data_IF_666528188917
#
_entry.id   IF_666528188917
#
_cell.length_a   1.000
_cell.length_b   1.000
_cell.length_c   1.000
_cell.angle_alpha   90.00
_cell.angle_beta   90.00
_cell.angle_gamma   90.00
#
_symmetry.space_group_name_H-M   'P 1'
#
loop_
_entity.id
_entity.type
_entity.pdbx_description
1 polymer ?
#
# COMPACT_ATOMS: atom_id res chain seq x y z
N UNK A 1 48.55 11.03 -8.08
CA UNK A 1 46.94 10.86 -6.86
C UNK A 1 45.51 11.93 -7.14
N UNK A 2 44.68 11.78 -8.56
CA UNK A 2 43.80 12.43 -8.52
C UNK A 2 42.84 12.43 -7.67
N UNK A 3 42.71 13.15 -6.60
CA UNK A 3 41.80 13.32 -5.59
C UNK A 3 40.61 13.74 -5.99
N UNK A 4 39.41 13.26 -6.32
CA UNK A 4 39.02 13.54 -6.87
C UNK A 4 37.85 14.79 -6.23
N UNK A 5 36.93 15.92 -6.13
CA UNK A 5 36.61 16.61 -4.77
C UNK A 5 35.32 15.78 -4.67
N UNK A 6 35.61 16.09 -3.46
CA UNK A 6 34.37 15.00 -2.24
C UNK A 6 32.66 15.27 -2.96
N UNK A 7 32.66 16.55 -3.39
CA UNK A 7 31.38 17.24 -4.01
C UNK A 7 31.02 16.34 -5.34
N UNK A 8 31.95 15.67 -6.10
CA UNK A 8 31.37 15.12 -7.59
C UNK A 8 31.02 13.70 -7.24
N UNK A 9 32.12 13.16 -5.85
CA UNK A 9 31.99 11.72 -5.49
C UNK A 9 30.59 11.31 -4.77
N UNK A 10 29.86 12.61 -3.75
CA UNK A 10 28.72 12.82 -3.37
C UNK A 10 27.17 12.68 -4.12
N UNK A 11 27.83 13.71 -5.63
CA UNK A 11 27.10 13.67 -6.80
C UNK A 11 26.63 12.51 -7.40
N UNK A 12 28.05 11.67 -7.90
CA UNK A 12 27.63 10.34 -8.53
C UNK A 12 27.20 9.58 -7.79
N UNK A 13 27.37 9.10 -6.42
CA UNK A 13 26.81 8.07 -5.72
C UNK A 13 25.24 8.20 -5.50
N UNK A 14 24.96 9.48 -5.32
CA UNK A 14 23.55 9.50 -5.33
C UNK A 14 22.70 9.48 -6.44
N UNK A 15 23.35 9.68 -7.87
CA UNK A 15 22.86 9.59 -8.82
C UNK A 15 22.64 8.52 -9.06
N UNK A 16 23.78 7.31 -9.07
CA UNK A 16 23.83 5.78 -8.96
C UNK A 16 22.97 5.10 -8.36
N UNK A 17 22.51 5.56 -6.93
CA UNK A 17 21.76 5.40 -5.83
C UNK A 17 19.94 5.14 -6.65
N UNK A 18 19.97 6.61 -7.28
CA UNK A 18 18.62 6.96 -8.02
C UNK A 18 18.40 5.83 -8.97
N UNK A 19 19.24 5.50 -9.87
CA UNK A 19 19.70 4.89 -10.70
C UNK A 19 19.16 3.29 -10.15
N UNK A 20 19.56 2.56 -9.24
CA UNK A 20 19.56 1.55 -8.25
C UNK A 20 17.84 1.32 -8.27
N UNK A 21 17.81 2.53 -7.46
CA UNK A 21 15.92 2.26 -6.47
C UNK A 21 15.38 2.29 -8.15
N UNK A 22 15.21 2.88 -9.10
CA UNK A 22 14.48 2.69 -9.67
C UNK A 22 14.20 1.63 -10.89
N UNK A 23 15.89 1.04 -10.70
CA UNK A 23 15.78 -0.52 -11.79
C UNK A 23 14.91 -1.27 -10.72
N UNK A 24 15.17 -1.28 -9.28
CA UNK A 24 15.03 -2.53 -8.32
C UNK A 24 13.10 -1.89 -8.55
N UNK A 25 12.56 -0.93 -8.10
CA UNK A 25 11.31 -0.85 -8.38
C UNK A 25 10.86 -1.91 -9.95
N UNK A 26 11.62 -1.05 -11.05
CA UNK A 26 10.62 -1.94 -12.15
C UNK A 26 10.94 -2.93 -12.12
N UNK A 27 11.77 -4.28 -11.35
CA UNK A 27 12.02 -5.52 -11.22
C UNK A 27 10.91 -6.25 -10.09
N UNK A 28 10.43 -5.27 -9.42
CA UNK A 28 9.32 -5.25 -7.85
C UNK A 28 8.20 -5.75 -8.91
N UNK A 29 7.96 -4.59 -9.59
CA UNK A 29 6.51 -4.47 -10.93
C UNK A 29 6.34 -5.54 -11.65
N UNK A 30 7.51 -5.57 -12.06
CA UNK A 30 7.31 -6.52 -13.56
C UNK A 30 7.66 -7.84 -12.58
N UNK A 31 8.30 -8.65 -11.27
CA UNK A 31 7.57 -9.87 -10.65
C UNK A 31 6.62 -10.01 -10.20
N UNK A 32 5.90 -9.38 -9.93
CA UNK A 32 4.35 -9.10 -9.24
C UNK A 32 3.60 -9.21 -10.53
N UNK A 33 3.57 -8.33 -11.75
CA UNK A 33 2.70 -8.70 -12.47
C UNK A 33 3.26 -10.06 -12.99
N UNK A 34 4.29 -10.81 -13.22
CA UNK A 34 4.40 -11.73 -13.79
C UNK A 34 3.67 -12.68 -13.15
N UNK A 35 3.74 -12.84 -11.48
CA UNK A 35 2.90 -13.69 -10.63
C UNK A 35 1.07 -13.76 -10.84
N UNK A 36 1.03 -11.87 -11.01
CA UNK A 36 -1.18 -12.26 -11.53
C UNK A 36 -1.30 -12.64 -12.68
N UNK A 37 -0.42 -12.38 -13.96
CA UNK A 37 -0.27 -12.51 -14.93
C UNK A 37 -0.32 -14.32 -14.91
N UNK A 38 0.64 -14.66 -14.17
CA UNK A 38 0.82 -16.24 -14.48
C UNK A 38 -0.58 -17.05 -13.94
N UNK A 39 -1.27 -16.23 -12.52
CA UNK A 39 -2.87 -16.70 -11.85
C UNK A 39 -3.44 -16.88 -13.51
N UNK A 40 -3.80 -15.26 -13.98
CA UNK A 40 -4.48 -15.19 -14.90
C UNK A 40 -4.87 -16.22 -15.94
N UNK A 41 -3.48 -16.68 -16.33
CA UNK A 41 -3.17 -17.61 -17.47
C UNK A 41 -3.36 -19.00 -17.14
N UNK A 42 -3.30 -19.34 -16.22
CA UNK A 42 -3.53 -20.28 -15.49
C UNK A 42 -4.96 -20.83 -14.89
N UNK A 43 -5.66 -19.97 -14.66
CA UNK A 43 -6.63 -20.33 -15.04
C UNK A 43 -7.97 -19.89 -15.89
N UNK A 44 -7.38 -18.99 -16.98
CA UNK A 44 -8.01 -19.14 -18.16
C UNK A 44 -7.63 -20.65 -19.09
N UNK A 45 -6.56 -21.38 -19.02
CA UNK A 45 -6.48 -22.93 -19.43
C UNK A 45 -7.24 -23.52 -18.92
N UNK A 46 -7.55 -23.45 -17.20
CA UNK A 46 -8.22 -24.51 -16.94
C UNK A 46 -9.71 -24.48 -16.79
N UNK A 47 -10.67 -23.03 -16.95
CA UNK A 47 -11.94 -22.63 -17.32
C UNK A 47 -12.60 -23.70 -18.22
N UNK A 48 -11.79 -23.76 -19.07
CA UNK A 48 -12.59 -24.71 -20.16
C UNK A 48 -13.03 -26.13 -20.11
N UNK A 49 -11.81 -26.60 -18.95
CA UNK A 49 -11.87 -27.91 -18.44
C UNK A 49 -12.86 -28.01 -17.17
N UNK A 50 -13.31 -27.17 -16.52
CA UNK A 50 -14.35 -27.16 -15.29
C UNK A 50 -15.59 -27.12 -15.85
N UNK A 51 -16.51 -28.06 -15.51
CA UNK A 51 -17.48 -28.68 -15.20
C UNK A 51 -18.39 -28.65 -14.36
N UNK A 52 -18.42 -27.62 -13.10
CA UNK A 52 -19.10 -27.23 -11.84
C UNK A 52 -19.35 -26.23 -11.90
N UNK A 53 -20.24 -25.38 -11.70
CA UNK A 53 -21.09 -24.19 -11.50
C UNK A 53 -20.01 -23.21 -10.39
N UNK A 54 -20.21 -23.73 -9.61
CA UNK A 54 -19.63 -23.39 -8.18
C UNK A 54 -18.30 -23.02 -8.15
N UNK A 55 -17.20 -24.06 -9.26
CA UNK A 55 -15.99 -23.98 -9.20
C UNK A 55 -15.25 -22.87 -10.26
N UNK A 56 -16.32 -23.14 -11.46
CA UNK A 56 -16.27 -21.86 -12.55
C UNK A 56 -16.64 -20.24 -11.73
N UNK A 57 -17.35 -19.90 -10.77
CA UNK A 57 -17.70 -18.92 -10.24
C UNK A 57 -16.21 -18.61 -9.74
N UNK A 58 -15.53 -19.23 -8.75
CA UNK A 58 -15.13 -19.27 -7.78
C UNK A 58 -13.05 -19.04 -8.70
N UNK A 59 -13.34 -19.01 -9.84
CA UNK A 59 -12.03 -18.89 -10.71
C UNK A 59 -12.26 -17.73 -11.31
N UNK A 60 -13.63 -16.86 -12.04
CA UNK A 60 -14.16 -15.63 -12.62
C UNK A 60 -13.84 -14.54 -11.29
N UNK A 61 -13.99 -14.95 -10.33
CA UNK A 61 -13.53 -14.50 -9.07
C UNK A 61 -12.05 -14.05 -8.35
N UNK A 62 -11.56 -14.84 -8.32
CA UNK A 62 -9.98 -14.93 -8.85
C UNK A 62 -9.42 -14.65 -9.99
N UNK A 63 -9.89 -14.40 -11.24
CA UNK A 63 -9.54 -13.78 -12.42
C UNK A 63 -9.72 -12.15 -12.32
N UNK A 64 -11.28 -11.85 -11.84
CA UNK A 64 -11.88 -10.62 -11.67
C UNK A 64 -10.53 -9.79 -10.35
N UNK A 65 -10.35 -10.33 -9.57
CA UNK A 65 -9.09 -9.85 -7.84
C UNK A 65 -7.92 -10.17 -8.52
N UNK A 66 -7.57 -10.79 -9.46
CA UNK A 66 -5.95 -10.79 -10.57
C UNK A 66 -5.51 -9.53 -11.18
N UNK A 67 -6.99 -9.27 -11.78
CA UNK A 67 -7.32 -8.08 -12.96
C UNK A 67 -7.29 -6.83 -12.18
N UNK A 68 -7.71 -6.68 -11.10
CA UNK A 68 -7.78 -5.59 -10.55
C UNK A 68 -6.38 -5.30 -9.58
N UNK A 69 -6.11 -5.98 -9.19
CA UNK A 69 -4.70 -5.93 -8.43
C UNK A 69 -3.48 -5.66 -9.54
N UNK A 70 -3.81 -6.10 -10.58
CA UNK A 70 -2.57 -5.78 -12.29
C UNK A 70 -3.13 -4.46 -12.15
N UNK A 71 -3.97 -3.84 -12.09
CA UNK A 71 -4.72 -2.86 -12.49
C UNK A 71 -4.08 -1.44 -11.46
N UNK A 72 -4.11 -1.99 -10.25
CA UNK A 72 -3.46 -1.37 -9.37
C UNK A 72 -1.97 -1.27 -9.22
N UNK A 73 -1.53 -2.30 -9.17
CA UNK A 73 0.20 -1.98 -10.20
C UNK A 73 0.50 -1.09 -11.14
N UNK A 74 -0.49 -1.00 -11.75
CA UNK A 74 0.07 0.25 -13.42
C UNK A 74 -0.34 1.37 -12.44
N UNK A 75 -1.44 2.08 -11.59
CA UNK A 75 -1.85 2.78 -10.95
C UNK A 75 -0.53 3.32 -9.72
N UNK A 76 0.08 2.28 -9.02
CA UNK A 76 0.86 2.69 -8.22
C UNK A 76 2.33 2.90 -8.73
N UNK A 77 2.36 2.29 -9.81
CA UNK A 77 3.82 2.77 -10.16
C UNK A 77 3.73 3.85 -11.75
N UNK A 78 2.38 4.45 -11.85
CA UNK A 78 2.18 5.69 -12.58
C UNK A 78 2.34 6.80 -11.06
N UNK A 79 1.86 6.36 -10.22
CA UNK A 79 1.43 7.36 -8.94
C UNK A 79 3.32 7.93 -8.22
N UNK A 80 4.11 6.48 -8.41
CA UNK A 80 5.42 6.81 -8.28
C UNK A 80 5.87 7.70 -8.90
N UNK A 81 6.24 7.26 -10.07
CA UNK A 81 6.68 8.24 -11.06
C UNK A 81 6.33 9.63 -11.03
N UNK A 82 4.77 9.85 -10.79
CA UNK A 82 4.74 11.78 -10.48
C UNK A 82 4.98 12.02 -9.45
N UNK A 83 5.69 11.13 -8.38
CA UNK A 83 6.09 11.44 -6.80
C UNK A 83 7.77 11.67 -6.89
N UNK A 84 7.94 10.98 -7.89
CA UNK A 84 9.46 11.37 -8.24
C UNK A 84 10.14 12.44 -9.01
N UNK A 85 8.93 12.76 -9.85
CA UNK A 85 8.88 13.80 -10.87
C UNK A 85 8.52 15.00 -10.67
N UNK A 86 8.48 14.96 -9.32
CA UNK A 86 8.05 16.11 -8.26
C UNK A 86 6.50 16.69 -8.89
N UNK A 87 5.54 15.70 -9.99
CA UNK A 87 4.27 16.09 -10.56
C UNK A 87 2.92 15.90 -9.39
N UNK A 88 3.13 15.07 -8.25
CA UNK A 88 2.39 14.91 -7.56
C UNK A 88 2.73 16.12 -6.48
N UNK A 89 1.56 17.12 -5.51
CA UNK A 89 1.35 17.78 -4.71
C UNK A 89 0.53 17.59 -3.87
N UNK A 90 1.00 17.79 -2.37
CA UNK A 90 -0.20 17.67 -1.22
C UNK A 90 -0.75 19.02 -1.36
N UNK A 91 -1.80 18.78 -1.48
CA UNK A 91 -3.47 19.75 -0.95
C UNK A 91 -4.26 19.88 -0.08
N UNK A 92 -3.54 19.97 1.43
CA UNK A 92 -4.43 19.61 2.39
C UNK A 92 -5.74 20.48 2.29
N UNK A 93 -6.73 19.94 2.76
CA UNK A 93 -8.17 20.65 3.37
C UNK A 93 -8.26 19.66 4.19
N UNK A 94 -9.16 20.53 5.25
CA UNK A 94 -9.85 19.96 6.34
C UNK A 94 -10.86 18.92 5.94
N UNK A 95 -10.96 17.32 6.29
CA UNK A 95 -12.27 16.40 5.97
C UNK A 95 -12.30 15.42 7.27
N UNK A 96 -13.20 15.26 6.61
CA UNK A 96 -13.62 14.23 8.01
C UNK A 96 -12.97 12.71 7.86
N UNK A 97 -12.14 12.07 8.87
CA UNK A 97 -11.77 10.81 8.54
C UNK A 97 -12.73 9.74 7.95
N UNK A 98 -13.58 9.65 8.90
CA UNK A 98 -14.92 8.95 8.01
C UNK A 98 -15.31 8.72 7.66
N UNK A 99 -15.17 9.58 6.64
CA UNK A 99 -15.79 9.88 5.48
C UNK A 99 -14.91 8.97 4.02
N UNK A 100 -13.47 9.81 4.15
CA UNK A 100 -12.44 9.22 3.26
C UNK A 100 -12.56 7.22 4.22
N UNK A 101 -12.75 7.14 4.88
CA UNK A 101 -12.41 5.39 4.97
C UNK A 101 -13.86 4.99 4.63
N UNK A 102 -14.83 5.04 4.72
CA UNK A 102 -16.42 4.79 4.16
C UNK A 102 -16.31 5.33 3.14
N UNK A 103 -15.89 6.15 2.32
CA UNK A 103 -15.91 6.23 0.49
C UNK A 103 -14.40 4.72 0.35
N UNK A 104 -13.49 4.71 0.88
CA UNK A 104 -12.84 3.65 0.32
C UNK A 104 -13.24 2.25 0.55
N UNK A 105 -13.85 1.71 1.55
CA UNK A 105 -14.58 0.90 2.01
C UNK A 105 -15.83 0.84 1.07
N UNK A 106 -16.20 1.34 0.50
CA UNK A 106 -17.69 1.36 -0.27
C UNK A 106 -17.46 0.84 -1.48
N UNK A 107 -15.80 1.49 -1.96
CA UNK A 107 -15.20 1.17 -3.22
C UNK A 107 -14.94 -0.26 -3.25
N UNK A 108 -13.98 -0.62 -2.19
CA UNK A 108 -13.68 -2.16 -2.19
C UNK A 108 -14.42 -3.11 -2.12
N UNK A 109 -15.93 -2.61 -1.76
CA UNK A 109 -16.97 -3.80 -1.00
C UNK A 109 -17.00 -4.52 -2.22
N UNK A 110 -16.92 -4.40 -3.37
CA UNK A 110 -17.61 -5.88 -4.51
C UNK A 110 -16.11 -6.71 -3.94
N UNK A 111 -14.95 -6.58 -3.61
CA UNK A 111 -13.80 -7.08 -4.10
C UNK A 111 -13.77 -7.91 -2.58
N UNK A 112 -13.97 -7.32 -1.81
CA UNK A 112 -14.15 -7.65 -0.25
C UNK A 112 -14.95 -8.84 -0.33
N UNK A 113 -16.46 -8.66 -0.80
CA UNK A 113 -17.06 -9.99 -0.96
C UNK A 113 -16.41 -10.75 -1.58
N UNK A 114 -16.21 -10.99 -2.91
CA UNK A 114 -15.46 -11.91 -3.50
C UNK A 114 -14.62 -12.63 -3.01
N UNK A 115 -13.91 -11.84 -2.00
CA UNK A 115 -12.79 -12.45 -1.26
C UNK A 115 -13.17 -13.14 0.47
N UNK A 116 -14.67 -12.47 0.63
CA UNK A 116 -14.90 -13.39 1.99
C UNK A 116 -14.13 -12.68 3.02
N UNK A 117 -14.03 -11.54 2.83
CA UNK A 117 -13.19 -10.47 3.80
C UNK A 117 -14.48 -9.40 4.19
N UNK A 118 -13.37 -8.76 5.12
CA UNK A 118 -14.52 -7.45 5.55
C UNK A 118 -13.56 -6.40 6.34
N UNK A 119 -13.39 -5.08 6.05
CA UNK A 119 -13.13 -3.69 6.52
C UNK A 119 -13.96 -3.09 8.04
N UNK A 120 -13.21 -2.86 8.71
CA UNK A 120 -14.23 -3.10 9.86
C UNK A 120 -13.72 -1.42 10.43
N UNK A 121 -14.57 -0.51 10.52
CA UNK A 121 -14.12 0.71 10.72
C UNK A 121 -14.69 1.38 12.04
N UNK A 122 -13.59 1.77 12.87
CA UNK A 122 -13.64 2.38 14.22
C UNK A 122 -12.70 3.54 14.71
N UNK A 123 -13.14 4.73 15.20
CA UNK A 123 -13.08 5.70 15.06
C UNK A 123 -13.60 7.28 15.72
N UNK A 124 -13.08 8.16 16.30
CA UNK A 124 -14.14 9.38 16.43
C UNK A 124 -14.68 10.11 15.28
N UNK A 125 -16.29 9.99 15.22
CA UNK A 125 -17.19 10.76 14.23
C UNK A 125 -16.91 12.20 13.90
N UNK A 126 -16.58 12.80 14.77
CA UNK A 126 -16.92 14.27 15.02
C UNK A 126 -15.64 15.04 14.39
N UNK A 127 -14.13 14.81 14.64
CA UNK A 127 -13.46 15.26 14.35
C UNK A 127 -12.93 15.49 12.59
N UNK A 128 -12.47 16.98 12.30
CA UNK A 128 -12.07 17.35 11.17
C UNK A 128 -10.52 17.27 11.56
N UNK A 129 -9.62 16.76 10.24
CA UNK A 129 -8.28 16.86 10.71
C UNK A 129 -7.75 17.75 9.23
N UNK A 130 -6.88 18.24 9.30
CA UNK A 130 -6.07 19.32 7.96
C UNK A 130 -4.99 18.02 7.21
N UNK A 131 -5.80 17.51 6.58
CA UNK A 131 -4.22 17.04 5.36
C UNK A 131 -5.13 16.37 3.94
N UNK A 132 -4.61 15.98 3.37
CA UNK A 132 -5.10 15.45 1.69
C UNK A 132 -5.81 14.25 1.77
N UNK A 133 -6.95 14.79 2.05
CA UNK A 133 -7.95 13.38 1.71
C UNK A 133 -8.01 12.31 0.58
N UNK A 134 -7.43 12.66 -0.22
CA UNK A 134 -7.08 12.00 -1.85
C UNK A 134 -5.84 11.01 -1.58
N UNK A 135 -4.94 11.70 -1.17
CA UNK A 135 -3.89 11.04 -0.80
C UNK A 135 -4.00 9.37 0.49
N UNK A 136 -4.64 10.56 1.50
CA UNK A 136 -5.04 9.29 2.99
C UNK A 136 -6.08 8.10 2.01
N UNK A 137 -7.24 8.26 1.15
CA UNK A 137 -7.98 7.72 0.98
C UNK A 137 -7.33 6.52 -0.06
N UNK A 138 -6.03 6.61 -0.94
CA UNK A 138 -5.08 6.22 -1.61
C UNK A 138 -3.85 5.11 -0.37
N UNK A 139 -3.81 5.64 0.58
CA UNK A 139 -3.05 4.91 1.66
C UNK A 139 -3.61 3.56 2.07
N UNK A 140 -5.05 3.57 1.90
CA UNK A 140 -6.07 3.01 2.73
C UNK A 140 -6.44 2.16 1.74
N UNK A 141 -6.56 2.12 0.17
CA UNK A 141 -6.69 1.80 -0.45
C UNK A 141 -5.64 0.65 -0.89
N UNK A 142 -4.48 1.30 -0.92
CA UNK A 142 -3.14 0.71 -1.27
C UNK A 142 -3.07 -0.90 -0.03
N UNK A 143 -3.06 -0.32 1.10
CA UNK A 143 -2.78 -1.33 2.41
C UNK A 143 -4.26 -1.98 2.11
N UNK A 144 -5.39 -2.04 1.71
CA UNK A 144 -6.97 -2.69 1.83
C UNK A 144 -6.48 -3.82 1.00
N UNK A 145 -5.87 -3.26 -0.48
CA UNK A 145 -5.67 -4.11 -1.47
C UNK A 145 -4.26 -5.16 -1.54
N UNK A 146 -3.48 -4.76 -0.78
CA UNK A 146 -2.35 -5.41 -0.36
C UNK A 146 -2.90 -6.74 0.70
N UNK A 147 -3.01 -5.91 1.62
CA UNK A 147 -3.79 -7.22 2.69
C UNK A 147 -4.81 -8.23 2.03
N UNK A 148 -5.69 -7.93 1.59
CA UNK A 148 -6.76 -9.09 0.83
C UNK A 148 -6.76 -9.84 -0.17
N UNK A 149 -5.52 -8.79 -0.76
CA UNK A 149 -5.25 -9.92 -2.70
C UNK A 149 -4.14 -10.56 -2.66
N UNK A 150 -3.16 -10.12 -1.75
CA UNK A 150 -1.64 -10.76 -1.40
C UNK A 150 -1.68 -11.71 -0.01
N UNK A 151 -2.13 -10.73 0.37
CA UNK A 151 -1.81 -11.86 2.00
C UNK A 151 -3.32 -12.29 2.47
N UNK A 152 -4.10 -12.45 1.53
CA UNK A 152 -5.23 -12.95 1.99
C UNK A 152 -5.90 -12.60 3.37
N UNK A 153 -5.72 -11.70 4.12
CA UNK A 153 -6.23 -11.41 5.52
C UNK A 153 -7.67 -11.38 4.78
N UNK A 154 -8.63 -12.20 5.98
CA UNK A 154 -10.34 -11.88 5.71
C UNK A 154 -10.87 -10.50 6.82
N UNK A 155 -10.07 -10.10 7.95
CA UNK A 155 -10.59 -8.97 8.25
C UNK A 155 -10.00 -7.60 8.75
N UNK A 156 -9.59 -6.85 8.55
CA UNK A 156 -8.66 -5.62 8.85
C UNK A 156 -9.96 -4.79 9.40
N UNK A 157 -9.32 -4.30 10.37
CA UNK A 157 -9.72 -3.42 11.21
C UNK A 157 -8.91 -2.13 11.20
N UNK A 158 -9.49 -0.53 11.13
CA UNK A 158 -9.10 0.82 10.51
C UNK A 158 -9.77 1.88 11.36
N UNK A 159 -8.90 2.13 12.57
CA UNK A 159 -9.22 2.85 13.35
C UNK A 159 -8.60 4.03 13.05
N UNK A 160 -9.59 5.49 13.85
CA UNK A 160 -8.15 6.53 13.47
C UNK A 160 -8.79 7.21 14.86
N UNK A 161 -7.86 8.26 15.36
CA UNK A 161 -7.85 8.98 16.37
C UNK A 161 -7.29 10.51 16.16
N UNK A 162 -7.78 11.47 17.02
CA UNK A 162 -6.98 12.72 17.14
C UNK A 162 -6.64 13.10 18.63
N UNK A 163 -5.21 13.90 18.43
CA UNK A 163 -4.76 14.22 19.05
C UNK A 163 -4.58 15.92 19.02
N UNK A 164 -4.29 16.52 20.11
CA UNK A 164 -4.11 17.68 20.07
C UNK A 164 -3.15 18.18 18.91
N UNK A 165 -2.34 17.83 18.20
CA UNK A 165 -1.34 18.29 17.19
C UNK A 165 -0.72 17.23 16.06
N UNK A 166 -1.67 15.87 16.22
CA UNK A 166 -1.83 14.83 15.03
C UNK A 166 -2.73 14.02 15.45
N UNK A 167 -2.77 12.96 14.51
CA UNK A 167 -4.37 12.14 13.97
C UNK A 167 -3.33 11.23 13.58
N UNK A 168 -3.91 10.28 13.83
CA UNK A 168 -3.50 8.65 13.44
C UNK A 168 -4.09 7.65 13.40
N UNK A 169 -3.87 7.13 12.36
CA UNK A 169 -4.39 5.66 11.66
C UNK A 169 -3.96 4.66 12.02
N UNK A 170 -4.59 3.56 12.83
CA UNK A 170 -4.36 2.57 13.07
C UNK A 170 -4.78 1.24 12.73
N UNK A 171 -4.22 0.21 12.05
CA UNK A 171 -4.40 -0.84 10.97
C UNK A 171 -4.21 -2.34 11.69
N UNK A 172 -5.16 -2.81 12.03
CA UNK A 172 -4.71 -4.24 12.57
C UNK A 172 -5.48 -5.31 11.83
N UNK A 173 -5.04 -6.50 11.95
CA UNK A 173 -5.51 -7.74 10.82
C UNK A 173 -4.49 -8.82 11.36
N UNK A 174 -5.63 -10.29 11.15
CA UNK A 174 -4.53 -11.43 11.47
C UNK A 174 -3.91 -11.90 10.41
N UNK A 175 -3.01 -12.64 10.57
CA UNK A 175 -1.98 -12.97 9.88
C UNK A 175 -0.49 -12.75 10.04
N UNK A 176 0.78 -12.59 8.96
CA UNK A 176 1.68 -12.84 8.73
C UNK A 176 2.31 -11.29 8.86
N UNK A 177 3.36 -10.87 9.38
CA UNK A 177 3.75 -9.81 9.63
C UNK A 177 3.89 -9.11 8.39
N UNK A 178 3.90 -7.36 8.10
CA UNK A 178 4.35 -6.59 7.35
C UNK A 178 5.45 -6.89 6.82
N UNK A 179 6.64 -6.17 5.90
CA UNK A 179 7.96 -6.26 6.02
C UNK A 179 8.54 -5.25 6.66
N UNK A 180 9.48 -5.33 7.64
CA UNK A 180 10.69 -4.85 8.21
C UNK A 180 10.29 -3.22 7.43
N UNK A 181 10.97 -3.39 6.71
CA UNK A 181 11.31 -1.70 5.40
C UNK A 181 10.01 -0.52 5.92
N UNK A 182 8.54 -1.13 5.79
CA UNK A 182 7.81 0.12 5.57
C UNK A 182 7.76 0.42 7.53
N UNK A 183 8.47 -0.36 8.35
CA UNK A 183 8.26 1.01 9.60
C UNK A 183 9.49 1.77 9.59
N UNK A 184 11.15 1.21 8.88
CA UNK A 184 12.32 1.85 9.60
C UNK A 184 12.23 3.61 8.87
N UNK A 185 13.47 4.29 8.91
CA UNK A 185 13.69 4.94 8.26
C UNK A 185 13.91 5.22 6.82
N UNK A 186 13.46 6.48 6.30
CA UNK A 186 14.16 6.15 4.46
C UNK A 186 15.78 6.07 4.47
N UNK A 187 16.31 6.81 5.21
CA UNK A 187 17.89 6.96 5.01
C UNK A 187 18.16 5.32 5.21
N UNK A 188 17.69 4.26 5.94
CA UNK A 188 17.92 2.95 6.40
C UNK A 188 18.17 1.75 5.32
N UNK A 189 16.97 2.23 4.51
CA UNK A 189 16.30 1.35 3.40
C UNK A 189 17.91 1.28 2.35
N UNK A 190 18.05 -0.35 1.74
CA UNK A 190 18.80 -0.68 0.84
C UNK A 190 17.79 -0.62 -0.51
N UNK A 191 18.67 -0.46 -1.59
CA UNK A 191 17.76 -0.07 -2.89
C UNK A 191 16.74 -1.96 -3.36
N UNK A 192 16.97 -2.44 -2.76
CA UNK A 192 16.70 -3.86 -2.90
C UNK A 192 14.76 -4.08 -2.29
N UNK A 193 15.33 -3.36 -1.15
CA UNK A 193 13.85 -3.23 -0.11
C UNK A 193 13.26 -2.63 -1.01
N UNK A 194 13.44 -1.06 -1.29
CA UNK A 194 12.56 -0.31 -2.17
C UNK A 194 12.19 -0.92 -3.59
N UNK A 195 12.34 -1.98 -3.80
CA UNK A 195 12.04 -2.90 -4.81
C UNK A 195 11.46 -4.24 -4.53
N UNK A 196 10.59 -4.05 -3.80
CA UNK A 196 9.81 -5.19 -2.71
C UNK A 196 8.17 -4.46 -2.71
N UNK A 197 6.89 -5.34 -3.29
CA UNK A 197 5.98 -4.62 -2.43
C UNK A 197 5.11 -3.13 -3.24
N UNK A 198 5.14 -2.95 -4.38
CA UNK A 198 4.77 -1.50 -5.30
C UNK A 198 4.18 -0.59 -4.00
N UNK A 199 2.45 -1.31 -3.91
CA UNK A 199 1.54 -0.52 -3.10
C UNK A 199 1.65 -0.36 -1.98
N UNK A 200 2.75 -1.09 -0.81
CA UNK A 200 3.34 -0.71 0.17
C UNK A 200 4.18 0.10 0.23
N UNK A 201 5.27 0.21 -0.52
CA UNK A 201 6.25 1.21 -1.21
C UNK A 201 5.17 2.63 -1.21
N UNK A 202 3.77 2.28 -1.78
CA UNK A 202 3.40 3.98 -2.89
C UNK A 202 2.36 4.01 -0.83
N UNK A 203 2.41 3.29 -0.32
CA UNK A 203 1.61 3.60 1.04
C UNK A 203 2.93 4.26 1.96
N UNK A 204 4.04 3.77 1.58
CA UNK A 204 5.22 4.79 2.56
C UNK A 204 5.49 6.00 1.72
N UNK A 205 5.21 6.16 0.79
CA UNK A 205 6.18 7.48 0.12
C UNK A 205 4.61 8.68 0.46
N UNK A 206 2.97 7.96 -0.06
CA UNK A 206 2.56 8.80 0.42
C UNK A 206 2.15 9.65 1.90
N UNK A 207 2.59 8.69 2.69
CA UNK A 207 2.75 9.15 4.19
C UNK A 207 3.80 9.84 4.68
N UNK A 208 4.87 9.72 3.76
CA UNK A 208 6.05 10.67 3.88
C UNK A 208 5.70 12.21 3.26
N UNK A 209 4.87 12.02 2.14
CA UNK A 209 4.33 13.35 1.60
C UNK A 209 3.78 14.14 2.43
N UNK A 210 2.94 13.23 3.24
CA UNK A 210 2.34 14.11 4.19
C UNK A 210 2.66 14.11 5.37
N UNK A 211 4.26 14.42 5.50
CA UNK A 211 4.90 14.39 6.64
C UNK A 211 4.89 13.00 7.90
N UNK A 212 4.08 12.45 8.15
CA UNK A 212 3.60 11.21 8.01
C UNK A 212 4.75 10.13 8.41
N UNK A 213 4.78 9.14 9.69
CA UNK A 213 5.36 8.21 10.01
C UNK A 213 4.54 6.52 10.84
N UNK A 214 4.76 6.05 9.93
CA UNK A 214 4.71 4.95 10.00
C UNK A 214 5.32 3.73 11.01
N UNK A 215 4.70 3.24 12.18
CA UNK A 215 5.44 2.56 13.31
C UNK A 215 4.55 1.10 13.59
N UNK A 216 5.18 0.32 13.56
CA UNK A 216 4.61 -1.17 13.70
C UNK A 216 4.35 -1.14 15.18
N UNK A 217 2.85 -1.56 16.30
CA UNK A 217 2.69 -1.50 17.37
C UNK A 217 2.65 -2.66 17.82
N UNK A 218 3.29 -3.16 19.13
CA UNK A 218 2.96 -4.54 19.74
C UNK A 218 2.05 -5.21 19.45
N UNK A 219 1.65 -6.61 19.29
CA UNK A 219 0.38 -7.34 19.39
C UNK A 219 0.24 -7.45 20.95
N UNK A 220 -1.25 -7.29 21.49
CA UNK A 220 -1.37 -7.48 23.04
C UNK A 220 -2.10 -8.61 22.99
N UNK A 221 -1.27 -9.67 22.70
CA UNK A 221 -1.03 -10.80 22.53
C UNK A 221 -2.49 -11.92 22.02
N UNK A 222 -3.09 -11.04 21.36
CA UNK A 222 -4.45 -11.44 20.68
C UNK A 222 -3.96 -11.99 19.36
N UNK A 223 -2.91 -12.38 18.75
CA UNK A 223 -2.73 -13.03 17.41
C UNK A 223 -2.71 -11.82 16.09
N UNK A 224 -3.33 -10.74 16.83
CA UNK A 224 -3.13 -9.37 15.44
C UNK A 224 -1.82 -8.84 15.05
N UNK A 225 -1.65 -8.19 14.03
CA UNK A 225 -0.84 -7.74 13.83
C UNK A 225 -1.43 -5.93 13.82
N UNK A 226 -0.58 -5.33 14.02
CA UNK A 226 -0.72 -3.93 14.29
C UNK A 226 0.01 -2.92 14.05
N UNK A 227 -0.36 -1.96 13.09
CA UNK A 227 0.44 -0.76 12.73
C UNK A 227 -0.12 0.60 12.88
N UNK A 228 0.43 1.83 13.30
CA UNK A 228 -0.17 2.94 13.17
C UNK A 228 0.85 3.94 12.26
N UNK A 229 -0.16 4.57 11.46
CA UNK A 229 0.62 5.84 10.69
C UNK A 229 0.06 7.25 11.24
N UNK A 230 1.24 7.78 11.82
CA UNK A 230 0.50 9.21 12.29
C UNK A 230 1.36 10.28 11.29
N UNK A 231 0.20 11.02 11.25
CA UNK A 231 0.32 12.33 10.65
C UNK A 231 -0.07 13.96 11.73
N UNK A 232 0.79 14.63 11.20
CA UNK A 232 0.45 16.33 11.77
C UNK A 232 -1.22 16.55 11.40
N UNK A 233 -1.33 17.28 12.72
CA UNK A 233 -2.83 17.69 12.56
C UNK A 233 -2.81 19.35 11.74
#
# INVERSE_FOLDING_TARGET
MNDMPPAASDTIESLLTAQSNHLSLIQSVSHELRSTFGVISGLHSLLPLTSGEAEREDMFNRLHNNTEYATQLFADLEDYCAIENGQMRVEPAPFRPVSAMEYVRKKALPMLQRRKAAVILTGDSEGAVDSDEEKVRRIIKNLTLHLTCVMRVREITIGWERYSSRWVLNVAYHGEPLPDWLFRAETELHSHEKGQHISLLMVRRLALMLDGEIYQVESDGDGRQRFSLQFPH
#
